data_IF_652021104152
#
_entry.id   IF_652021104152
#
_cell.length_a   1.000
_cell.length_b   1.000
_cell.length_c   1.000
_cell.angle_alpha   90.00
_cell.angle_beta   90.00
_cell.angle_gamma   90.00
#
_symmetry.space_group_name_H-M   'P 1'
#
loop_
_entity.id
_entity.type
_entity.pdbx_description
1 polymer ?
#
# COMPACT_ATOMS: atom_id res chain seq x y z
N UNK A 1 -46.35 -11.21 2.91
CA UNK A 1 -45.09 -10.58 3.35
C UNK A 1 -43.92 -11.75 3.81
N UNK A 2 -44.37 -13.15 4.27
CA UNK A 2 -43.17 -13.98 4.35
C UNK A 2 -42.80 -14.54 3.47
N UNK A 3 -43.46 -14.96 2.15
CA UNK A 3 -43.25 -15.32 0.73
C UNK A 3 -42.33 -14.08 0.39
N UNK A 4 -42.32 -12.97 0.58
CA UNK A 4 -41.28 -12.01 -0.35
C UNK A 4 -40.59 -11.99 0.55
N UNK A 5 -40.05 -12.27 1.97
CA UNK A 5 -39.12 -11.80 2.79
C UNK A 5 -37.87 -12.79 2.32
N UNK A 6 -38.46 -14.31 2.19
CA UNK A 6 -38.11 -15.41 1.52
C UNK A 6 -37.49 -15.17 0.09
N UNK A 7 -38.11 -14.58 -0.81
CA UNK A 7 -37.58 -14.26 -2.08
C UNK A 7 -36.26 -13.32 -1.96
N UNK A 8 -36.46 -12.40 -1.07
CA UNK A 8 -35.58 -11.37 -1.14
C UNK A 8 -33.66 -11.80 -0.08
N UNK A 9 -34.40 -12.69 0.21
CA UNK A 9 -33.11 -13.92 1.63
C UNK A 9 -32.74 -14.20 0.31
N UNK A 10 -33.37 -14.84 -0.96
CA UNK A 10 -32.55 -16.24 -1.35
C UNK A 10 -31.63 -15.46 -2.99
N UNK A 11 -32.50 -14.23 -2.43
CA UNK A 11 -31.89 -13.23 -3.97
C UNK A 11 -30.71 -12.17 -3.48
N UNK A 12 -30.84 -12.28 -2.23
CA UNK A 12 -29.13 -11.53 -1.65
C UNK A 12 -28.30 -12.80 -1.65
N UNK A 13 -28.72 -13.99 -0.83
CA UNK A 13 -27.56 -14.76 -0.79
C UNK A 13 -27.13 -15.27 -2.32
N UNK A 14 -27.76 -15.42 -3.58
CA UNK A 14 -27.38 -16.00 -4.41
C UNK A 14 -26.43 -14.58 -5.28
N UNK A 15 -26.51 -13.08 -4.89
CA UNK A 15 -26.15 -12.23 -5.46
C UNK A 15 -24.61 -11.87 -4.19
N UNK A 16 -24.47 -12.68 -2.86
CA UNK A 16 -23.77 -12.85 -2.38
C UNK A 16 -22.17 -13.76 -2.87
N UNK A 17 -23.02 -15.20 -3.06
CA UNK A 17 -22.69 -16.08 -3.86
C UNK A 17 -21.98 -15.70 -4.54
N UNK A 18 -22.47 -14.87 -6.15
CA UNK A 18 -22.11 -14.60 -7.11
C UNK A 18 -20.93 -13.88 -7.15
N UNK A 19 -21.25 -12.37 -6.13
CA UNK A 19 -20.44 -11.61 -5.81
C UNK A 19 -18.40 -11.94 -5.66
N UNK A 20 -18.52 -13.63 -4.39
CA UNK A 20 -17.29 -13.85 -4.30
C UNK A 20 -17.08 -14.60 -5.20
N UNK A 21 -17.29 -14.96 -6.45
CA UNK A 21 -17.40 -15.82 -7.43
C UNK A 21 -16.41 -15.41 -8.25
N UNK A 22 -17.10 -14.03 -8.50
CA UNK A 22 -16.35 -12.84 -10.04
C UNK A 22 -15.65 -12.14 -9.35
N UNK A 23 -14.38 -12.37 -10.11
CA UNK A 23 -13.17 -11.58 -10.31
C UNK A 23 -13.58 -10.33 -11.04
N UNK A 24 -13.54 -9.12 -10.62
CA UNK A 24 -13.93 -7.88 -11.72
C UNK A 24 -12.81 -7.72 -12.56
N UNK A 25 -13.15 -7.75 -13.64
CA UNK A 25 -12.24 -7.61 -14.99
C UNK A 25 -11.97 -6.05 -14.94
N UNK A 26 -11.00 -5.72 -14.97
CA UNK A 26 -9.64 -4.70 -15.35
C UNK A 26 -9.97 -4.52 -16.63
N UNK A 27 -9.75 -3.51 -17.70
CA UNK A 27 -9.21 -2.83 -18.74
C UNK A 27 -7.80 -2.71 -18.54
N UNK A 28 -7.39 -3.50 -19.13
CA UNK A 28 -5.67 -3.00 -19.70
C UNK A 28 -5.79 -1.88 -20.49
N UNK A 29 -5.07 -0.74 -20.18
CA UNK A 29 -4.76 -0.03 -20.55
C UNK A 29 -3.26 0.42 -20.71
N UNK A 30 -3.96 1.57 -22.16
CA UNK A 30 -2.16 1.77 -22.35
C UNK A 30 -1.60 3.06 -21.76
N UNK A 31 -0.44 2.92 -21.84
CA UNK A 31 0.23 3.89 -20.57
C UNK A 31 1.17 4.85 -21.30
N UNK A 32 1.16 4.64 -22.57
CA UNK A 32 2.16 5.37 -23.60
C UNK A 32 1.74 6.94 -23.20
N UNK A 33 0.12 7.64 -23.01
CA UNK A 33 0.45 8.87 -23.12
C UNK A 33 0.71 9.16 -21.05
N UNK A 34 0.82 8.35 -20.41
CA UNK A 34 0.92 8.36 -19.17
C UNK A 34 2.62 8.64 -18.99
N UNK A 35 3.23 7.67 -19.74
CA UNK A 35 4.68 7.93 -20.22
C UNK A 35 5.37 9.27 -20.59
N UNK A 36 4.64 9.35 -21.83
CA UNK A 36 4.84 10.80 -22.30
C UNK A 36 4.67 11.98 -21.82
N UNK A 37 3.78 11.96 -20.64
CA UNK A 37 3.41 13.37 -19.75
C UNK A 37 4.81 12.89 -19.00
N UNK A 38 5.35 12.24 -18.48
CA UNK A 38 6.13 12.24 -17.21
C UNK A 38 7.45 12.18 -17.83
N UNK A 39 7.64 11.97 -19.08
CA UNK A 39 9.17 12.08 -19.38
C UNK A 39 9.17 13.83 -19.42
N UNK A 40 8.78 14.07 -20.06
CA UNK A 40 8.17 15.67 -20.33
C UNK A 40 9.03 16.59 -19.09
N UNK A 41 8.68 15.98 -17.69
CA UNK A 41 9.35 16.67 -16.61
C UNK A 41 10.06 15.43 -15.86
N UNK A 42 10.99 15.13 -16.56
CA UNK A 42 12.04 13.98 -15.73
C UNK A 42 13.50 15.16 -16.15
N UNK A 43 13.93 15.12 -14.50
CA UNK A 43 15.28 15.52 -13.97
C UNK A 43 16.56 14.52 -15.21
N UNK A 44 17.31 15.07 -15.61
CA UNK A 44 18.91 14.60 -16.29
C UNK A 44 19.46 13.45 -15.70
N UNK A 45 19.07 12.66 -14.10
CA UNK A 45 19.57 11.62 -13.63
C UNK A 45 18.20 10.70 -13.51
N UNK A 46 17.26 10.99 -13.87
CA UNK A 46 16.27 10.40 -14.08
C UNK A 46 15.72 9.34 -14.92
N UNK A 47 15.10 8.50 -15.14
CA UNK A 47 14.59 7.33 -15.92
C UNK A 47 13.27 6.69 -15.93
N UNK A 48 12.57 6.14 -16.78
CA UNK A 48 11.50 5.66 -16.46
C UNK A 48 11.46 4.53 -17.03
N UNK A 49 11.22 3.63 -16.01
CA UNK A 49 11.01 2.01 -15.88
C UNK A 49 10.05 1.33 -16.38
N UNK A 50 9.71 0.78 -17.01
CA UNK A 50 8.19 0.00 -17.72
C UNK A 50 8.67 -1.44 -17.42
N UNK A 51 7.75 -2.01 -16.60
CA UNK A 51 7.63 -3.78 -16.90
C UNK A 51 5.45 -4.01 -16.59
N UNK A 52 6.21 -5.01 -16.63
CA UNK A 52 4.42 -6.51 -16.61
C UNK A 52 4.37 -6.20 -15.34
N UNK A 53 3.14 -6.03 -14.81
CA UNK A 53 1.88 -6.73 -13.93
C UNK A 53 0.68 -6.95 -14.21
N UNK A 54 -0.02 -6.77 -13.28
CA UNK A 54 -1.97 -7.36 -13.44
C UNK A 54 -2.60 -6.04 -12.41
N UNK A 55 -4.05 -6.78 -12.83
CA UNK A 55 -5.01 -5.99 -12.14
C UNK A 55 -5.49 -7.17 -11.17
N UNK A 56 -5.17 -7.47 -10.08
CA UNK A 56 -5.89 -8.28 -8.63
C UNK A 56 -6.75 -7.71 -7.93
N UNK A 57 -7.76 -7.57 -8.01
CA UNK A 57 -8.54 -6.70 -7.13
C UNK A 57 -8.35 -7.35 -5.18
N UNK A 58 -8.27 -8.48 -5.04
CA UNK A 58 -8.12 -8.30 -3.44
C UNK A 58 -6.82 -9.84 -3.63
N UNK A 59 -6.72 -9.70 -2.14
CA UNK A 59 -5.76 -10.85 -2.35
C UNK A 59 -5.64 -12.48 -2.53
N UNK A 60 -7.09 -12.62 -2.49
CA UNK A 60 -7.68 -14.04 -2.67
C UNK A 60 -7.38 -14.67 -4.17
N UNK A 61 -7.64 -13.28 -5.56
CA UNK A 61 -6.94 -13.11 -6.56
C UNK A 61 -5.58 -13.52 -6.64
N UNK A 62 -4.57 -12.82 -6.00
CA UNK A 62 -2.89 -13.33 -5.72
C UNK A 62 -3.19 -14.67 -5.54
N UNK A 63 -3.33 -15.23 -4.51
CA UNK A 63 -3.35 -16.54 -4.72
C UNK A 63 -4.02 -17.58 -5.19
N UNK A 64 -5.19 -17.41 -6.04
CA UNK A 64 -5.99 -18.20 -6.51
C UNK A 64 -6.17 -17.96 -7.77
N UNK A 65 -5.94 -16.71 -8.75
CA UNK A 65 -6.70 -16.50 -9.65
C UNK A 65 -5.65 -15.68 -10.72
N UNK A 66 -4.34 -15.27 -10.85
CA UNK A 66 -3.49 -14.67 -11.53
C UNK A 66 -3.08 -14.54 -12.60
N UNK A 67 -3.48 -16.11 -12.81
CA UNK A 67 -3.76 -16.82 -14.47
C UNK A 67 -5.16 -15.82 -15.05
N UNK A 68 -5.96 -15.66 -14.76
CA UNK A 68 -7.21 -15.19 -15.16
C UNK A 68 -7.30 -13.62 -15.08
N UNK A 69 -6.12 -13.22 -14.51
CA UNK A 69 -6.37 -11.31 -14.21
C UNK A 69 -5.40 -10.96 -15.56
N UNK A 70 -6.31 -10.15 -15.97
CA UNK A 70 -5.72 -8.98 -16.75
C UNK A 70 -4.07 -8.38 -17.24
N UNK A 71 -3.53 -8.62 -17.55
CA UNK A 71 -2.32 -7.91 -17.76
C UNK A 71 -2.43 -6.66 -17.96
N UNK A 72 -1.08 -5.57 -17.16
CA UNK A 72 -1.21 -4.30 -17.40
C UNK A 72 0.21 -4.05 -17.37
N UNK A 73 0.54 -2.81 -18.44
CA UNK A 73 1.87 -2.56 -18.33
C UNK A 73 1.88 -1.37 -17.21
N UNK A 74 3.25 -1.18 -15.72
CA UNK A 74 3.07 -0.36 -15.16
C UNK A 74 4.47 0.57 -15.01
N UNK A 75 4.27 1.69 -15.12
CA UNK A 75 5.48 2.53 -14.95
C UNK A 75 5.88 2.77 -13.63
N UNK A 76 7.23 3.11 -13.31
CA UNK A 76 8.16 3.85 -12.18
C UNK A 76 9.20 5.02 -12.65
N UNK A 77 9.45 6.18 -11.92
CA UNK A 77 10.53 7.09 -12.38
C UNK A 77 11.81 6.47 -11.52
N UNK A 78 12.81 6.13 -11.53
CA UNK A 78 14.16 5.64 -10.98
C UNK A 78 15.06 6.89 -11.35
N UNK A 79 15.66 7.35 -9.95
CA UNK A 79 16.42 8.26 -10.07
C UNK A 79 18.09 7.69 -9.49
N UNK A 80 18.78 7.40 -9.77
CA UNK A 80 20.50 7.16 -9.22
C UNK A 80 21.11 8.62 -8.88
N UNK A 81 21.82 8.23 -7.80
CA UNK A 81 22.73 9.51 -7.21
C UNK A 81 23.78 9.30 -8.25
N UNK A 82 24.16 10.93 -8.69
CA UNK A 82 25.52 11.10 -9.81
C UNK A 82 26.67 10.70 -9.55
N UNK A 83 26.78 9.85 -8.60
CA UNK A 83 28.49 9.04 -8.56
C UNK A 83 28.09 7.95 -9.26
N UNK A 84 29.15 7.36 -9.52
CA UNK A 84 29.38 5.70 -9.77
C UNK A 84 29.28 4.66 -9.05
N UNK A 85 28.79 3.54 -9.45
CA UNK A 85 28.31 2.80 -7.84
C UNK A 85 27.21 1.77 -8.57
N UNK A 86 27.25 1.02 -7.35
CA UNK A 86 25.98 0.37 -7.14
C UNK A 86 25.81 0.61 -5.89
N UNK A 87 24.10 0.83 -6.49
CA UNK A 87 23.22 1.62 -4.64
C UNK A 87 22.27 0.61 -4.27
N UNK A 88 22.25 0.68 -3.04
CA UNK A 88 20.80 0.49 -2.34
C UNK A 88 19.85 1.17 -2.77
N UNK A 89 18.52 0.42 -2.99
CA UNK A 89 17.24 1.40 -3.73
C UNK A 89 16.18 1.37 -2.94
N UNK A 90 15.45 2.64 -2.52
CA UNK A 90 14.38 2.98 -1.62
C UNK A 90 12.79 2.82 -2.82
N UNK A 91 12.41 2.06 -2.74
CA UNK A 91 11.16 2.07 -3.95
C UNK A 91 9.74 3.00 -2.64
N UNK A 92 9.47 3.84 -3.31
CA UNK A 92 8.47 4.71 -2.89
C UNK A 92 6.88 4.34 -3.44
N UNK A 93 6.01 4.33 -2.41
CA UNK A 93 4.77 3.90 -2.97
C UNK A 93 3.14 5.13 -2.23
N UNK A 94 3.09 6.04 -3.43
CA UNK A 94 2.10 7.06 -2.98
C UNK A 94 1.03 6.56 -1.84
N UNK A 95 -0.12 7.31 -1.43
CA UNK A 95 -1.29 6.87 -1.04
C UNK A 95 -2.28 6.86 -1.89
N UNK A 96 -3.96 7.29 -0.99
CA UNK A 96 -5.14 7.26 -2.20
C UNK A 96 -5.25 8.25 -3.07
N UNK A 97 -4.65 9.42 -2.47
CA UNK A 97 -4.72 10.81 -3.62
C UNK A 97 -3.07 11.14 -4.40
N UNK A 98 -2.41 9.73 -4.64
CA UNK A 98 -1.20 10.12 -5.04
C UNK A 98 -0.08 10.55 -4.64
N UNK A 99 0.57 10.89 -5.33
CA UNK A 99 1.55 11.04 -5.20
C UNK A 99 1.62 13.15 -5.05
N UNK A 100 2.47 13.43 -3.77
CA UNK A 100 2.83 14.47 -3.47
C UNK A 100 4.17 15.16 -2.57
N UNK A 101 3.56 16.38 -2.81
CA UNK A 101 5.40 16.95 -2.42
C UNK A 101 6.03 16.87 -1.24
N UNK A 102 5.38 15.92 -0.16
CA UNK A 102 5.88 15.38 1.30
C UNK A 102 6.76 14.11 0.78
N UNK A 103 5.78 13.47 0.03
CA UNK A 103 6.83 11.87 -0.74
C UNK A 103 7.88 12.02 -1.38
N UNK A 104 7.90 13.16 -2.42
CA UNK A 104 9.26 13.56 -3.01
C UNK A 104 10.08 14.23 -2.13
N UNK A 105 9.99 15.07 -1.21
CA UNK A 105 10.65 15.37 -0.11
C UNK A 105 11.41 14.18 0.19
N UNK A 106 11.21 12.87 0.97
CA UNK A 106 11.81 12.11 1.39
C UNK A 106 12.71 10.98 0.47
N UNK A 107 12.03 10.83 -0.89
CA UNK A 107 12.67 10.32 -1.80
C UNK A 107 14.02 11.14 -2.10
N UNK A 108 14.02 12.93 -2.13
CA UNK A 108 14.88 13.52 -2.44
C UNK A 108 16.58 13.00 -1.27
N UNK A 109 15.67 13.13 0.11
CA UNK A 109 16.38 12.91 1.10
C UNK A 109 17.18 11.36 1.43
N UNK A 110 16.44 10.37 1.03
CA UNK A 110 17.28 9.44 0.66
C UNK A 110 18.00 9.66 -0.13
N UNK A 111 18.25 9.86 -1.75
CA UNK A 111 18.87 10.03 -2.69
C UNK A 111 20.25 11.15 -2.45
N UNK A 112 20.17 12.18 -1.20
CA UNK A 112 21.26 12.80 -0.67
C UNK A 112 22.11 11.45 -0.20
N UNK A 113 21.37 10.58 0.40
CA UNK A 113 21.84 9.94 1.61
C UNK A 113 23.04 9.19 0.37
N UNK A 114 22.75 8.75 -0.50
CA UNK A 114 23.74 7.57 -1.79
C UNK A 114 22.57 6.45 -2.13
N UNK A 115 21.21 6.57 -1.85
CA UNK A 115 20.10 5.38 -2.23
C UNK A 115 19.98 5.69 -3.47
N UNK A 116 19.84 5.20 -4.47
CA UNK A 116 18.61 5.03 -5.56
C UNK A 116 17.39 4.87 -5.30
N UNK A 117 16.48 5.65 -6.00
CA UNK A 117 15.33 6.01 -5.33
C UNK A 117 13.91 5.93 -6.64
N UNK A 118 13.31 5.19 -5.86
CA UNK A 118 11.98 4.45 -7.12
C UNK A 118 11.31 5.00 -7.06
N UNK A 119 10.28 6.02 -7.51
CA UNK A 119 8.35 6.13 -7.64
C UNK A 119 8.05 5.34 -8.81
N UNK A 120 7.00 4.73 -7.04
CA UNK A 120 5.77 3.39 -8.22
C UNK A 120 4.87 4.58 -8.34
N UNK A 121 4.74 4.16 -10.11
CA UNK A 121 3.43 5.19 -9.95
C UNK A 121 1.83 3.87 -10.44
N UNK A 122 1.96 3.27 -10.13
CA UNK A 122 0.75 2.35 -10.35
C UNK A 122 -0.79 2.87 -10.77
N UNK A 123 -0.80 4.24 -10.34
CA UNK A 123 -2.35 4.77 -10.33
C UNK A 123 -2.17 5.64 -12.16
N UNK A 124 -1.40 6.34 -12.20
CA UNK A 124 -1.00 6.58 -13.44
C UNK A 124 -1.04 5.57 -14.55
N UNK A 125 -0.24 4.28 -14.20
CA UNK A 125 -0.55 2.97 -15.16
C UNK A 125 -1.59 2.93 -15.14
N UNK A 126 -2.80 3.07 -14.50
CA UNK A 126 -4.12 2.93 -14.44
C UNK A 126 -5.25 3.94 -14.80
N UNK A 127 -4.60 5.13 -15.31
CA UNK A 127 -5.67 6.18 -15.79
C UNK A 127 -6.19 6.66 -14.27
N UNK A 128 -5.62 6.54 -13.23
CA UNK A 128 -6.23 7.08 -11.86
C UNK A 128 -5.49 8.25 -11.68
N UNK A 129 -6.18 9.16 -10.82
CA UNK A 129 -5.35 10.54 -10.26
C UNK A 129 -5.82 9.68 -8.64
N UNK A 130 -6.79 9.58 -8.11
CA UNK A 130 -7.01 8.93 -6.59
C UNK A 130 -8.07 8.24 -6.72
N UNK A 131 -7.88 7.21 -5.59
CA UNK A 131 -8.95 6.51 -4.90
C UNK A 131 -9.83 6.69 -3.93
N UNK A 132 -9.62 8.35 -3.04
CA UNK A 132 -10.11 8.76 -2.37
C UNK A 132 -11.77 8.20 -2.30
N UNK A 133 -12.39 8.11 -1.42
CA UNK A 133 -13.69 8.25 -0.97
C UNK A 133 -14.14 7.01 -2.36
N UNK A 134 -13.32 5.91 -2.84
CA UNK A 134 -13.85 4.71 -3.22
C UNK A 134 -13.01 3.37 -3.02
N UNK A 135 -11.79 3.87 -2.84
CA UNK A 135 -11.01 2.93 -2.50
C UNK A 135 -11.18 1.29 -3.36
N UNK A 136 -11.43 1.53 -4.55
CA UNK A 136 -12.03 0.58 -5.38
C UNK A 136 -11.02 0.07 -6.97
N UNK A 137 -10.82 1.35 -6.88
CA UNK A 137 -10.13 1.66 -8.77
C UNK A 137 -8.56 0.95 -8.31
N UNK A 138 -7.42 1.14 -7.46
CA UNK A 138 -6.54 0.65 -7.94
C UNK A 138 -6.45 0.48 -6.09
N UNK A 139 -6.18 -1.15 -5.83
CA UNK A 139 -6.14 -1.53 -4.86
C UNK A 139 -4.87 -1.98 -3.97
N UNK A 140 -4.82 -2.65 -2.82
CA UNK A 140 -3.55 -2.93 -2.34
C UNK A 140 -2.97 -4.38 -2.98
N UNK A 141 -3.46 -4.91 -3.36
CA UNK A 141 -3.27 -5.81 -3.87
C UNK A 141 -2.39 -6.40 -5.21
N UNK A 142 -3.63 -4.84 -5.97
CA UNK A 142 -2.34 -4.63 -7.51
C UNK A 142 -0.82 -3.61 -7.31
N UNK A 143 -1.11 -2.61 -6.32
CA UNK A 143 0.03 -2.39 -6.10
C UNK A 143 1.42 -3.07 -5.10
N UNK A 144 0.70 -4.09 -4.41
CA UNK A 144 2.11 -4.87 -3.88
C UNK A 144 2.55 -6.09 -5.23
N UNK A 145 1.48 -6.50 -6.24
CA UNK A 145 2.19 -7.09 -7.64
C UNK A 145 2.97 -6.09 -8.52
N UNK A 146 2.38 -4.74 -8.23
CA UNK A 146 3.29 -3.94 -8.97
C UNK A 146 5.08 -3.63 -7.98
N UNK A 147 4.65 -3.32 -6.57
CA UNK A 147 5.97 -3.32 -6.44
C UNK A 147 7.10 -4.78 -5.95
N UNK A 148 6.26 -5.89 -5.81
CA UNK A 148 7.16 -6.63 -6.23
C UNK A 148 8.12 -6.93 -7.76
N UNK A 149 6.85 -6.48 -8.97
CA UNK A 149 7.54 -6.68 -10.47
C UNK A 149 8.12 -5.63 -10.42
N UNK A 150 8.06 -4.46 -10.04
CA UNK A 150 9.23 -3.16 -9.98
C UNK A 150 10.45 -3.88 -9.42
N UNK A 151 10.68 -4.54 -8.58
CA UNK A 151 12.06 -4.91 -7.58
C UNK A 151 12.31 -6.02 -8.61
N UNK A 152 11.78 -7.04 -9.46
CA UNK A 152 12.07 -7.73 -10.35
C UNK A 152 12.92 -6.97 -11.55
N UNK A 153 12.25 -5.83 -11.93
CA UNK A 153 12.61 -5.13 -13.11
C UNK A 153 13.91 -4.90 -12.89
N UNK A 154 13.99 -3.68 -11.99
CA UNK A 154 14.87 -3.34 -11.01
C UNK A 154 16.20 -4.15 -10.89
N UNK A 155 15.98 -4.89 -10.41
CA UNK A 155 17.36 -6.88 -10.21
C UNK A 155 18.27 -7.07 -11.73
N UNK A 156 17.51 -6.58 -12.87
CA UNK A 156 18.58 -6.42 -14.40
C UNK A 156 19.35 -5.14 -14.35
N UNK A 157 18.98 -4.44 -13.76
CA UNK A 157 19.61 -2.88 -13.26
C UNK A 157 21.48 -2.99 -12.54
N UNK A 158 22.44 -3.18 -13.42
CA UNK A 158 23.74 -3.70 -12.70
C UNK A 158 24.58 -2.61 -11.36
N UNK A 159 23.46 -1.52 -11.61
CA UNK A 159 23.76 -0.26 -10.74
C UNK A 159 23.21 -0.18 -9.57
N UNK A 160 22.46 -1.19 -9.44
CA UNK A 160 21.21 -1.43 -8.54
C UNK A 160 21.29 -3.03 -7.37
N UNK A 161 21.39 -2.67 -6.51
CA UNK A 161 21.47 -3.93 -5.78
C UNK A 161 19.89 -3.56 -4.89
N UNK A 162 19.04 -4.90 -5.52
CA UNK A 162 17.92 -5.10 -4.77
C UNK A 162 18.54 -6.05 -3.85
N UNK A 163 19.01 -6.45 -3.01
CA UNK A 163 19.59 -7.09 -1.65
C UNK A 163 19.07 -6.76 -1.03
N UNK A 164 19.45 -5.05 -0.98
CA UNK A 164 19.37 -4.21 -0.25
C UNK A 164 18.39 -3.15 -0.51
N UNK A 165 16.98 -3.76 -0.80
CA UNK A 165 16.08 -2.77 -1.47
C UNK A 165 15.17 -2.69 -0.43
N UNK A 166 14.44 -1.15 0.38
CA UNK A 166 13.47 -1.16 1.14
C UNK A 166 12.42 -0.32 0.41
N UNK A 167 11.33 -0.75 0.73
CA UNK A 167 9.92 -0.33 0.59
C UNK A 167 9.27 1.18 1.59
N UNK A 168 8.87 1.82 1.29
CA UNK A 168 8.52 2.72 1.50
C UNK A 168 7.00 3.28 1.42
N UNK A 169 5.83 3.34 1.39
CA UNK A 169 4.81 4.01 1.63
C UNK A 169 3.61 4.77 2.58
N UNK A 170 2.77 5.59 1.99
CA UNK A 170 2.26 6.54 2.40
C UNK A 170 0.56 6.21 2.59
N UNK A 171 -0.27 5.57 3.85
CA UNK A 171 -2.09 6.06 3.91
C UNK A 171 -1.52 4.15 2.74
N UNK A 172 -2.59 4.50 1.79
CA UNK A 172 -2.64 2.97 1.13
C UNK A 172 -1.32 2.81 0.50
N UNK A 173 -0.47 3.11 0.42
CA UNK A 173 0.61 2.94 0.15
C UNK A 173 2.01 2.35 1.11
N UNK A 174 1.47 2.95 2.44
CA UNK A 174 1.83 2.05 3.84
C UNK A 174 1.46 0.71 3.48
N UNK A 175 0.04 0.98 3.98
CA UNK A 175 -0.87 -0.67 3.68
C UNK A 175 0.20 -1.92 2.56
N UNK A 176 0.47 -1.26 1.28
CA UNK A 176 1.29 -1.68 0.54
C UNK A 176 3.06 -2.57 0.92
N UNK A 177 3.14 -1.57 2.03
CA UNK A 177 4.35 -1.88 2.49
C UNK A 177 4.17 -2.22 3.35
N UNK A 178 3.47 -2.34 4.55
CA UNK A 178 3.09 -3.50 5.39
C UNK A 178 3.18 -5.07 5.06
N UNK A 179 2.12 -4.88 4.03
CA UNK A 179 1.49 -6.20 3.24
C UNK A 179 2.90 -7.23 2.51
N UNK A 180 3.67 -6.01 2.25
CA UNK A 180 4.90 -6.61 1.13
C UNK A 180 5.54 -7.60 2.11
N UNK A 181 5.65 -6.98 3.20
CA UNK A 181 6.45 -7.82 4.83
C UNK A 181 5.99 -9.06 5.33
N UNK A 182 4.18 -9.41 4.52
CA UNK A 182 3.42 -10.01 4.93
C UNK A 182 4.17 -11.66 4.47
N UNK A 183 4.64 -12.84 5.04
CA UNK A 183 5.24 -13.96 3.94
C UNK A 183 4.48 -14.60 3.19
N UNK A 184 2.74 -15.13 3.41
CA UNK A 184 2.29 -15.64 2.46
C UNK A 184 2.07 -14.72 1.27
N UNK A 185 2.02 -13.34 1.03
CA UNK A 185 1.96 -13.10 0.16
C UNK A 185 3.33 -13.13 -0.64
N UNK A 186 4.65 -12.66 0.17
CA UNK A 186 5.61 -12.32 -0.74
C UNK A 186 6.09 -13.76 -1.69
N UNK A 187 5.74 -14.89 -0.29
CA UNK A 187 6.45 -16.18 -0.88
C UNK A 187 5.32 -16.94 -2.29
N UNK A 188 4.13 -15.92 -2.25
CA UNK A 188 3.54 -16.35 -3.55
C UNK A 188 3.84 -15.50 -4.53
N UNK A 189 4.35 -14.46 -4.25
CA UNK A 189 4.40 -13.46 -5.50
C UNK A 189 6.21 -13.79 -5.93
N UNK A 190 7.14 -13.16 -4.98
CA UNK A 190 8.26 -13.16 -5.19
C UNK A 190 9.17 -14.19 -3.88
N UNK A 191 9.08 -15.65 -4.56
CA UNK A 191 9.54 -16.58 -3.58
C UNK A 191 11.16 -15.83 -3.58
N UNK A 192 11.56 -15.68 -4.41
CA UNK A 192 13.16 -15.48 -4.79
C UNK A 192 13.65 -13.82 -4.42
N UNK A 193 12.77 -13.38 -4.62
CA UNK A 193 13.13 -11.44 -4.12
C UNK A 193 11.97 -11.13 -3.18
N UNK A 194 12.53 -10.48 -2.20
CA UNK A 194 12.66 -9.62 -0.94
C UNK A 194 12.56 -8.22 -0.88
N UNK A 195 11.90 -7.46 -0.17
CA UNK A 195 12.31 -5.87 0.40
C UNK A 195 12.70 -6.32 1.83
N UNK A 196 14.25 -5.91 1.48
CA UNK A 196 15.32 -5.91 3.23
C UNK A 196 14.89 -4.76 3.76
N UNK A 197 14.06 -3.89 4.40
CA UNK A 197 13.13 -3.61 4.79
C UNK A 197 12.09 -2.60 4.24
N UNK A 198 11.26 -2.12 5.53
CA UNK A 198 9.79 -1.59 5.39
C UNK A 198 9.30 -1.18 6.54
N UNK A 199 9.27 0.43 5.57
CA UNK A 199 8.97 1.66 6.62
C UNK A 199 7.28 2.49 6.14
N UNK A 200 6.05 1.63 6.72
CA UNK A 200 5.02 2.02 6.51
C UNK A 200 4.25 3.28 7.24
N UNK A 201 4.35 4.28 6.60
CA UNK A 201 3.51 5.41 6.99
C UNK A 201 2.15 5.28 7.17
N UNK A 202 1.51 5.59 8.57
CA UNK A 202 -0.34 5.45 8.96
C UNK A 202 -1.08 4.40 7.79
N UNK A 203 -0.39 3.07 7.63
CA UNK A 203 -0.63 2.10 7.04
C UNK A 203 -2.41 1.90 7.59
N UNK A 204 -3.03 0.95 6.83
CA UNK A 204 -4.27 0.47 7.19
C UNK A 204 -4.43 -0.88 7.79
N UNK A 205 -4.07 -0.29 8.85
CA UNK A 205 -3.66 -2.05 10.08
C UNK A 205 -5.11 -2.11 10.44
N UNK A 206 -6.20 -1.84 9.80
CA UNK A 206 -7.34 -2.84 10.11
C UNK A 206 -7.39 -4.02 9.52
N UNK A 207 -6.81 -4.28 8.46
CA UNK A 207 -7.14 -5.70 8.10
C UNK A 207 -6.18 -6.52 8.64
N UNK A 208 -6.67 -7.35 9.70
CA UNK A 208 -5.28 -8.19 10.43
C UNK A 208 -5.76 -9.66 10.19
N UNK A 209 -4.09 -10.11 9.52
CA UNK A 209 -4.03 -11.87 8.56
C UNK A 209 -4.54 -12.42 9.73
N UNK A 210 -5.35 -13.68 9.37
CA UNK A 210 -5.01 -14.79 10.84
C UNK A 210 -4.32 -15.46 11.02
N UNK A 211 -3.35 -15.62 9.96
CA UNK A 211 -1.88 -16.10 10.39
C UNK A 211 -0.56 -14.96 10.28
N UNK A 212 -0.57 -14.25 11.55
CA UNK A 212 0.41 -13.51 11.83
C UNK A 212 2.25 -13.65 10.94
N UNK A 213 2.54 -14.26 10.11
CA UNK A 213 3.48 -14.70 9.73
C UNK A 213 4.48 -13.50 9.11
N UNK A 214 5.25 -12.99 8.93
CA UNK A 214 6.08 -11.66 8.63
C UNK A 214 7.49 -12.27 8.23
N UNK A 215 7.88 -11.36 7.49
CA UNK A 215 9.44 -11.97 6.76
C UNK A 215 10.16 -11.17 7.91
N UNK A 216 11.53 -12.12 8.02
CA UNK A 216 12.50 -11.32 8.53
C UNK A 216 13.32 -9.98 8.54
N UNK A 217 12.42 -9.24 7.53
CA UNK A 217 13.41 -8.06 7.24
C UNK A 217 12.76 -7.23 8.45
N UNK A 218 13.25 -5.89 8.83
CA UNK A 218 12.86 -4.64 9.64
C UNK A 218 11.43 -4.32 8.96
N UNK A 219 10.48 -4.01 9.97
CA UNK A 219 9.31 -3.57 9.79
C UNK A 219 9.06 -2.59 10.76
N UNK A 220 8.69 -1.41 10.55
CA UNK A 220 8.73 -0.04 12.03
C UNK A 220 7.37 0.95 11.34
N UNK A 221 6.47 0.79 11.86
CA UNK A 221 5.43 1.74 11.69
C UNK A 221 5.19 3.20 12.37
N UNK A 222 4.82 3.91 11.25
CA UNK A 222 4.70 5.31 11.90
C UNK A 222 3.45 5.58 11.81
N UNK A 223 2.55 5.83 12.94
CA UNK A 223 1.21 6.80 12.80
C UNK A 223 0.91 7.63 13.63
N UNK A 224 -0.09 8.40 13.24
CA UNK A 224 -0.77 9.67 14.33
C UNK A 224 -1.74 9.05 15.00
N UNK A 225 -1.47 9.81 16.39
CA UNK A 225 -1.88 9.52 17.60
C UNK A 225 -3.53 9.97 17.60
N UNK A 226 -3.93 10.86 16.85
CA UNK A 226 -5.30 11.03 16.31
C UNK A 226 -5.58 10.70 14.71
N UNK A 227 -5.30 10.10 14.03
CA UNK A 227 -5.65 9.73 13.00
C UNK A 227 -7.02 9.08 12.66
N UNK A 228 -8.30 9.59 12.50
CA UNK A 228 -9.37 8.78 12.24
C UNK A 228 -9.57 8.64 11.27
N UNK A 229 -8.51 8.67 9.75
CA UNK A 229 -8.84 7.73 8.66
C UNK A 229 -8.44 6.41 8.51
N UNK A 230 -7.28 6.50 9.19
CA UNK A 230 -6.72 4.95 9.74
C UNK A 230 -6.21 4.85 11.03
N UNK A 231 -7.00 4.36 11.95
CA UNK A 231 -6.64 4.72 13.25
C UNK A 231 -5.43 4.09 13.88
N UNK A 232 -4.51 4.54 14.63
CA UNK A 232 -3.13 4.23 15.45
C UNK A 232 -3.47 3.02 16.02
N UNK A 233 -4.50 2.78 16.98
CA UNK A 233 -4.77 2.12 17.70
C UNK A 233 -5.00 0.41 16.81
N UNK A 234 -5.41 0.46 16.11
CA UNK A 234 -5.57 -0.64 14.95
C UNK A 234 -4.06 -1.35 14.41
N UNK A 235 -3.00 -0.42 14.79
CA UNK A 235 -1.76 -0.82 14.40
C UNK A 235 -0.96 -1.39 15.34
N UNK A 236 -1.19 -0.81 16.75
CA UNK A 236 -0.62 -1.40 18.07
C UNK A 236 -1.72 -2.39 18.27
N UNK A 237 -2.53 -2.79 18.01
CA UNK A 237 -3.42 -3.80 18.11
C UNK A 237 -2.41 -4.90 17.13
N UNK A 238 -2.16 -4.77 16.04
CA UNK A 238 -1.17 -5.93 14.92
C UNK A 238 -0.17 -6.09 15.49
N UNK A 239 0.42 -5.21 16.15
CA UNK A 239 2.04 -4.76 15.98
C UNK A 239 1.95 -5.68 17.67
N UNK A 240 1.17 -5.56 18.73
CA UNK A 240 1.11 -6.47 19.72
C UNK A 240 1.25 -7.76 19.39
N UNK A 241 -0.28 -8.39 18.42
CA UNK A 241 -0.70 -9.84 18.06
C UNK A 241 0.76 -10.15 17.32
N UNK A 242 1.79 -9.70 16.38
CA UNK A 242 2.64 -10.31 15.84
C UNK A 242 3.84 -10.27 16.87
N UNK A 243 3.94 -9.27 17.80
CA UNK A 243 5.10 -9.46 18.41
C UNK A 243 4.90 -10.76 19.57
N UNK A 244 3.74 -10.74 20.04
CA UNK A 244 3.25 -12.02 20.51
C UNK A 244 3.84 -13.14 19.85
N UNK A 245 3.33 -13.30 18.74
CA UNK A 245 4.10 -14.70 17.57
C UNK A 245 4.94 -14.90 17.87
N UNK A 246 6.03 -13.77 17.99
CA UNK A 246 7.40 -13.84 18.14
C UNK A 246 8.29 -13.25 16.91
N UNK A 247 7.52 -12.15 16.06
CA UNK A 247 7.72 -11.40 15.60
C UNK A 247 8.73 -10.05 16.19
N UNK A 248 9.23 -9.18 15.63
CA UNK A 248 9.50 -7.72 16.19
C UNK A 248 9.24 -6.87 15.25
N UNK A 249 8.43 -6.76 15.20
CA UNK A 249 7.50 -5.48 14.17
C UNK A 249 7.85 -4.04 15.35
N UNK A 250 8.17 -2.71 14.98
CA UNK A 250 8.14 -1.32 15.75
C UNK A 250 6.84 -0.72 15.12
N UNK A 251 6.65 0.08 15.93
CA UNK A 251 5.96 1.19 16.40
C UNK A 251 5.78 2.60 16.63
N UNK A 252 5.86 3.29 16.08
CA UNK A 252 6.08 4.65 16.88
C UNK A 252 4.74 5.66 16.31
N UNK A 253 4.17 5.87 17.25
CA UNK A 253 2.73 6.90 17.32
C UNK A 253 3.09 8.85 17.44
N UNK A 254 3.07 9.09 16.76
CA UNK A 254 3.12 11.08 17.16
C UNK A 254 1.72 11.50 17.71
N UNK A 255 2.13 12.17 18.70
CA UNK A 255 1.14 12.79 19.67
C UNK A 255 0.77 14.33 19.07
N UNK A 256 -0.90 13.84 19.11
CA UNK A 256 -1.20 14.83 18.33
C UNK A 256 -1.38 15.15 17.02
N UNK A 257 -0.80 13.98 16.04
CA UNK A 257 -0.79 14.12 15.03
C UNK A 257 -2.01 13.09 14.36
N UNK A 258 -2.64 13.93 13.05
CA UNK A 258 -3.77 13.43 12.35
C UNK A 258 -3.34 12.64 11.18
N UNK A 259 -4.19 11.91 10.03
CA UNK A 259 -3.63 11.60 8.53
C UNK A 259 -2.51 12.05 8.03
N UNK A 260 -1.72 11.57 7.25
CA UNK A 260 -0.67 12.54 6.39
C UNK A 260 0.01 13.78 7.51
N UNK A 261 0.44 13.32 8.63
CA UNK A 261 1.06 14.69 9.34
C UNK A 261 2.27 14.91 9.21
N UNK A 262 2.66 14.15 7.34
CA UNK A 262 4.10 14.83 7.09
C UNK A 262 4.32 15.49 5.93
N UNK A 263 2.88 16.03 6.11
CA UNK A 263 2.40 17.42 5.21
C UNK A 263 2.79 18.51 5.68
N UNK A 264 2.61 19.70 4.90
CA UNK A 264 2.94 21.02 5.42
C UNK A 264 2.11 21.78 5.96
N UNK A 265 0.89 21.01 5.09
CA UNK A 265 -0.42 22.51 5.16
C UNK A 265 -1.37 21.91 6.79
N UNK A 266 -2.09 22.80 6.91
CA UNK A 266 -2.96 22.60 8.50
C UNK A 266 -3.74 21.28 7.90
N UNK A 267 -4.48 21.17 9.56
CA UNK A 267 -5.25 19.83 9.33
C UNK A 267 -6.58 20.08 9.30
N UNK A 268 -6.92 19.55 8.04
CA UNK A 268 -8.67 19.54 7.19
C UNK A 268 -9.47 18.47 7.35
N UNK A 269 -10.73 18.86 7.37
CA UNK A 269 -11.05 17.31 7.14
C UNK A 269 -11.76 17.59 5.65
N UNK A 270 -11.58 16.16 5.26
CA UNK A 270 -12.13 15.85 3.88
C UNK A 270 -13.27 14.88 3.85
N UNK A 271 -14.51 15.38 3.51
CA UNK A 271 -16.11 15.07 4.05
C UNK A 271 -16.32 13.77 2.45
N UNK A 272 -15.22 13.22 1.58
CA UNK A 272 -15.34 12.31 0.70
C UNK A 272 -14.40 10.94 1.40
N UNK A 273 -13.70 11.63 2.05
CA UNK A 273 -13.34 10.03 2.85
C UNK A 273 -13.47 9.51 3.74
N UNK A 274 -13.04 8.43 3.93
CA UNK A 274 -13.53 7.42 5.00
C UNK A 274 -12.95 7.64 5.97
N UNK A 275 -13.38 7.33 7.29
CA UNK A 275 -13.44 7.25 8.57
C UNK A 275 -13.43 5.61 9.03
N UNK A 276 -11.99 5.28 9.36
CA UNK A 276 -12.21 3.67 9.67
C UNK A 276 -11.66 3.49 11.15
N UNK A 277 -12.57 4.33 11.79
CA UNK A 277 -12.03 4.02 13.22
C UNK A 277 -12.74 3.02 13.87
N UNK A 278 -13.49 2.33 13.76
CA UNK A 278 -14.43 1.15 14.36
C UNK A 278 -14.29 -0.22 12.76
N UNK A 279 -13.44 -0.15 11.99
CA UNK A 279 -13.51 -1.02 11.30
C UNK A 279 -12.13 -2.10 11.59
N UNK A 280 -12.72 -3.07 12.00
CA UNK A 280 -11.61 -4.31 11.90
C UNK A 280 -12.11 -5.46 11.27
N UNK A 281 -11.06 -6.00 10.13
CA UNK A 281 -10.90 -7.02 9.10
C UNK A 281 -10.03 -7.89 9.55
N UNK A 282 -10.64 -9.40 9.43
CA UNK A 282 -9.70 -10.55 9.13
C UNK A 282 -9.24 -10.78 7.64
N UNK A 283 -8.21 -10.71 7.53
CA UNK A 283 -7.51 -11.57 6.40
C UNK A 283 -7.31 -13.04 6.26
N UNK A 284 -7.99 -13.98 5.67
CA UNK A 284 -8.42 -15.06 5.91
C UNK A 284 -6.58 -15.56 5.24
N UNK A 285 -6.39 -17.18 5.14
CA UNK A 285 -4.87 -17.41 4.78
C UNK A 285 -4.96 -17.54 3.39
N UNK A 286 -6.68 -17.80 2.96
CA UNK A 286 -6.76 -18.00 1.29
C UNK A 286 -6.92 -16.56 0.60
N UNK A 287 -6.35 -15.56 1.02
CA UNK A 287 -6.52 -14.42 0.64
C UNK A 287 -7.57 -13.59 0.62
N UNK A 288 -9.26 -13.99 1.67
CA UNK A 288 -10.73 -13.19 1.73
C UNK A 288 -10.57 -12.17 2.85
N UNK A 289 -11.06 -10.95 2.63
CA UNK A 289 -11.01 -10.06 3.36
C UNK A 289 -12.65 -10.21 3.90
N UNK A 290 -12.18 -10.32 5.60
CA UNK A 290 -13.96 -9.97 6.08
C UNK A 290 -14.16 -9.05 6.87
N UNK A 291 -15.08 -8.76 7.35
CA UNK A 291 -15.55 -7.94 8.41
C UNK A 291 -15.31 -8.86 9.69
N UNK A 292 -15.46 -8.30 10.90
CA UNK A 292 -15.45 -9.26 12.15
C UNK A 292 -16.91 -10.49 12.41
N UNK A 293 -17.66 -9.76 11.73
CA UNK A 293 -19.24 -10.86 11.28
C UNK A 293 -18.76 -11.82 10.52
N UNK A 294 -17.63 -12.13 9.42
CA UNK A 294 -17.66 -13.15 8.77
C UNK A 294 -18.35 -11.81 7.41
N UNK A 295 -19.10 -10.96 7.34
CA UNK A 295 -19.47 -10.52 5.67
C UNK A 295 -17.94 -10.31 4.98
N UNK A 296 -17.86 -11.17 3.79
CA UNK A 296 -16.63 -10.88 2.42
C UNK A 296 -17.01 -9.94 1.92
N UNK A 297 -15.11 -9.14 1.91
CA UNK A 297 -15.40 -8.10 0.74
C UNK A 297 -14.49 -8.08 -0.32
N UNK A 298 -14.76 -9.58 -0.92
CA UNK A 298 -13.97 -10.32 -1.90
C UNK A 298 -14.52 -9.16 -3.59
N UNK A 299 -15.50 -8.28 -3.27
CA UNK A 299 -15.52 -7.76 -4.70
C UNK A 299 -16.40 -6.11 -4.21
N UNK A 300 -16.16 -5.22 -5.45
CA UNK A 300 -16.31 -3.78 -5.06
C UNK A 300 -17.32 -3.28 -4.60
N UNK A 301 -19.01 -4.09 -4.80
CA UNK A 301 -19.84 -4.48 -4.76
C UNK A 301 -20.22 -4.71 -3.25
N UNK A 302 -19.73 -5.55 -2.97
CA UNK A 302 -19.23 -6.22 -1.35
C UNK A 302 -18.52 -5.60 -0.78
N UNK A 303 -17.27 -4.85 -0.87
CA UNK A 303 -16.54 -3.79 -0.60
C UNK A 303 -17.53 -2.66 0.37
N UNK A 304 -18.33 -2.54 -0.60
CA UNK A 304 -19.08 -0.90 -0.51
C UNK A 304 -19.97 -1.27 0.48
N UNK A 305 -20.83 -2.54 0.28
CA UNK A 305 -21.51 -2.94 1.55
C UNK A 305 -21.41 -3.05 2.71
N UNK A 306 -19.87 -3.96 2.66
CA UNK A 306 -19.48 -4.12 4.43
C UNK A 306 -18.72 -3.00 4.54
N UNK A 307 -18.16 -1.86 4.02
CA UNK A 307 -17.86 -0.43 4.63
C UNK A 307 -18.77 -0.15 4.99
N UNK A 308 -19.93 -0.02 4.74
CA UNK A 308 -21.42 0.66 5.95
C UNK A 308 -21.94 0.41 6.78
N UNK A 309 -21.25 -0.97 6.96
CA UNK A 309 -21.38 -1.28 8.68
C UNK A 309 -20.79 -0.76 9.66
N UNK A 310 -18.97 -0.29 9.31
CA UNK A 310 -17.97 -0.06 10.01
C UNK A 310 -17.09 1.37 9.56
N UNK A 311 -17.28 1.97 8.51
CA UNK A 311 -16.94 2.71 8.38
C UNK A 311 -18.22 4.24 8.11
N UNK A 312 -17.12 5.49 8.74
CA UNK A 312 -18.01 6.88 8.30
C UNK A 312 -17.35 7.82 7.47
N UNK A 313 -18.38 8.69 6.99
CA UNK A 313 -18.03 9.99 6.22
C UNK A 313 -17.37 10.70 6.69
N UNK A 314 -15.85 11.33 6.29
CA UNK A 314 -15.34 12.25 6.98
C UNK A 314 -14.17 11.88 7.59
N UNK A 315 -12.99 12.19 7.17
CA UNK A 315 -11.62 12.04 7.89
C UNK A 315 -10.54 13.62 7.84
N UNK A 316 -9.95 13.52 9.38
CA UNK A 316 -9.00 14.68 8.86
C UNK A 316 -7.46 14.37 8.51
N UNK A 317 -6.78 15.23 8.32
CA UNK A 317 -5.40 15.07 7.24
C UNK A 317 -4.50 16.26 7.31
N UNK A 318 -3.32 16.39 7.57
CA UNK A 318 -2.87 17.40 7.05
C UNK A 318 -1.58 17.48 8.36
N UNK A 319 -0.90 18.24 8.31
CA UNK A 319 0.36 18.59 8.66
C UNK A 319 0.74 18.51 10.25
N UNK A 320 1.37 17.62 10.92
CA UNK A 320 2.18 18.29 12.82
C UNK A 320 3.70 18.82 12.23
N UNK A 321 4.08 19.32 12.64
CA UNK A 321 5.51 20.01 12.54
C UNK A 321 6.28 19.42 13.27
N UNK A 322 5.72 18.99 14.61
CA UNK A 322 7.08 18.04 15.19
C UNK A 322 7.17 16.52 14.37
N UNK A 323 5.89 15.52 14.23
CA UNK A 323 5.92 14.37 13.57
C UNK A 323 6.62 14.35 12.24
N UNK A 324 6.14 15.17 11.53
CA UNK A 324 7.11 15.42 10.32
C UNK A 324 8.28 15.72 10.60
N UNK A 325 9.28 16.43 11.39
CA UNK A 325 10.21 16.58 11.34
C UNK A 325 11.27 15.72 11.99
N UNK A 326 10.51 14.70 13.02
CA UNK A 326 10.78 13.44 13.92
C UNK A 326 10.55 12.06 12.97
N UNK A 327 9.71 11.78 12.22
CA UNK A 327 9.28 10.63 10.77
C UNK A 327 10.79 11.07 10.01
N UNK A 328 11.03 12.51 9.56
CA UNK A 328 11.80 12.48 8.42
C UNK A 328 13.39 11.94 8.87
N UNK A 329 13.70 12.21 10.11
CA UNK A 329 14.84 11.86 10.96
C UNK A 329 14.60 10.74 10.77
N UNK A 330 13.91 9.96 11.50
CA UNK A 330 13.85 8.78 12.00
C UNK A 330 14.15 7.49 10.54
N UNK A 331 13.06 8.24 9.64
CA UNK A 331 13.31 7.38 8.16
C UNK A 331 14.01 7.20 7.42
N UNK A 332 15.52 8.26 7.57
CA UNK A 332 16.40 8.36 7.03
C UNK A 332 17.33 7.39 7.99
N UNK A 333 17.45 7.38 9.27
CA UNK A 333 18.02 6.74 9.94
C UNK A 333 18.12 5.38 10.07
N UNK A 334 16.58 4.86 9.75
CA UNK A 334 16.07 3.41 9.51
C UNK A 334 16.33 3.00 8.43
N UNK A 335 16.37 3.53 7.70
CA UNK A 335 16.67 3.06 6.11
C UNK A 335 18.20 2.76 5.71
N UNK A 336 18.77 3.84 6.42
CA UNK A 336 20.60 3.72 6.51
C UNK A 336 21.02 2.62 7.31
N UNK A 337 20.47 2.48 8.26
CA UNK A 337 21.07 0.89 9.42
C UNK A 337 20.31 -0.21 8.86
N UNK A 338 19.44 -0.53 8.05
CA UNK A 338 19.24 -1.61 7.60
C UNK A 338 19.72 -1.94 6.63
N UNK A 339 20.17 -0.82 5.24
CA UNK A 339 20.26 -1.25 3.92
C UNK A 339 21.36 -0.58 3.86
N UNK A 340 22.62 0.10 4.38
CA UNK A 340 23.89 0.58 4.09
C UNK A 340 25.15 0.13 5.17
N UNK A 341 24.11 -0.17 6.60
CA UNK A 341 25.10 -0.28 7.36
C UNK A 341 25.11 -2.34 7.03
#
# INVERSE_FOLDING_TARGET
MKKLLIIIIVLIVLFIGYSITVTPSYKTLDITHAIDKAKATLKDNQEIVVFDSKNPFNFYDVFHRMDEISNQKVFGILTKPNNIGVFPIIIGVAGSAGWAEHHYGYLERYLEMGFAVFSLHSFKSRGVESTVGKQLTVTIPMMILDAFSALKELSEDENIDVKRAGLTGWSLGGGVTLFTAWSPIQETISPNLKFAAHLPFYPPCMIIPDELRFTNAPLHILAGEIDDWVPAAACEELVEAANTSGYDIGITVYPGASHSFDRSMDVVLDNDAYSFTDCRMKLSNDGVVSLLNGFPLSSPSLQKIGLAFCADKGAHWGGNRDARERSSSFAIEFMKKHLMD
#
